data_IF_799833721596
#
_entry.id   IF_799833721596
#
_cell.length_a   1.000
_cell.length_b   1.000
_cell.length_c   1.000
_cell.angle_alpha   90.00
_cell.angle_beta   90.00
_cell.angle_gamma   90.00
#
_symmetry.space_group_name_H-M   'P 1'
#
loop_
_entity.id
_entity.type
_entity.pdbx_description
1 polymer ?
#
# COMPACT_ATOMS: atom_id res chain seq x y z
N UNK A 1 -3.18 22.36 10.90
CA UNK A 1 -2.75 21.55 11.53
C UNK A 1 -1.44 20.17 10.58
N UNK A 2 -0.55 19.82 11.21
CA UNK A 2 0.22 19.46 10.78
C UNK A 2 0.02 17.84 10.26
N UNK A 3 -0.82 17.53 12.04
CA UNK A 3 -1.43 16.17 12.19
C UNK A 3 -2.74 16.31 10.52
N UNK A 4 -3.36 16.61 10.46
CA UNK A 4 -4.09 16.28 9.35
C UNK A 4 -3.83 16.19 8.52
N UNK A 5 -2.60 16.87 7.62
CA UNK A 5 -2.33 16.78 6.45
C UNK A 5 -2.04 15.65 6.64
N UNK A 6 -0.70 15.00 7.64
CA UNK A 6 -0.08 14.05 7.57
C UNK A 6 -1.26 12.49 7.31
N UNK A 7 -2.16 12.99 8.17
CA UNK A 7 -3.17 11.65 8.19
C UNK A 7 -4.34 11.88 7.33
N UNK A 8 -4.27 12.47 6.12
CA UNK A 8 -5.02 12.51 5.35
C UNK A 8 -4.33 11.86 3.78
N UNK A 9 -2.61 12.05 4.31
CA UNK A 9 -2.05 11.52 2.98
C UNK A 9 -2.29 9.94 3.35
N UNK A 10 -1.81 9.46 4.76
CA UNK A 10 -1.60 8.48 5.45
C UNK A 10 -3.12 7.34 4.46
N UNK A 11 -4.34 8.07 4.88
CA UNK A 11 -5.44 7.66 4.40
C UNK A 11 -5.40 7.34 3.03
N UNK A 12 -4.82 8.08 2.21
CA UNK A 12 -4.29 8.36 0.39
C UNK A 12 -3.96 6.89 0.45
N UNK A 13 -2.67 7.51 0.87
CA UNK A 13 -2.11 5.98 0.78
C UNK A 13 -2.40 4.41 0.31
N UNK A 14 -2.95 4.46 2.10
CA UNK A 14 -3.75 3.25 1.94
C UNK A 14 -4.71 2.64 1.60
N UNK A 15 -5.50 3.87 0.65
CA UNK A 15 -6.78 3.33 -0.29
C UNK A 15 -5.96 3.13 -1.61
N UNK A 16 -5.04 3.96 -1.55
CA UNK A 16 -4.30 3.43 -3.04
C UNK A 16 -3.79 2.01 -3.11
N UNK A 17 -2.85 2.07 -2.06
CA UNK A 17 -2.44 0.39 -2.21
C UNK A 17 -4.04 -0.53 -1.85
N UNK A 18 -4.79 -0.56 -1.15
CA UNK A 18 -5.83 -1.54 -1.59
C UNK A 18 -6.15 -1.44 -2.94
N UNK A 19 -6.57 -0.51 -3.72
CA UNK A 19 -6.60 -0.62 -5.21
C UNK A 19 -5.58 -1.26 -5.57
N UNK A 20 -4.09 -0.96 -5.92
CA UNK A 20 -3.38 -1.86 -6.37
C UNK A 20 -2.94 -3.02 -6.25
N UNK A 21 -3.01 -3.57 -4.29
CA UNK A 21 -3.21 -5.40 -4.35
C UNK A 21 -4.01 -5.64 -4.95
N UNK A 22 -5.00 -4.98 -5.28
CA UNK A 22 -6.23 -5.93 -6.71
C UNK A 22 -5.81 -6.08 -7.88
N UNK A 23 -4.46 -5.78 -8.31
CA UNK A 23 -4.00 -5.11 -9.72
C UNK A 23 -2.85 -6.69 -9.72
N UNK A 24 -2.22 -6.99 -8.40
CA UNK A 24 -1.88 -8.00 -8.58
C UNK A 24 -1.78 -9.32 -8.65
N UNK A 25 -1.07 -9.74 -10.13
CA UNK A 25 -1.43 -10.87 -10.02
C UNK A 25 -0.77 -12.36 -9.83
N UNK A 26 -0.42 -11.88 -8.59
CA UNK A 26 0.46 -13.38 -7.86
C UNK A 26 -0.47 -14.13 -6.88
N UNK A 27 -1.08 -15.44 -7.59
CA UNK A 27 -2.13 -16.02 -6.55
C UNK A 27 -1.61 -15.86 -5.29
N UNK A 28 -0.59 -15.87 -4.44
CA UNK A 28 -0.40 -15.69 -3.28
C UNK A 28 -1.02 -14.59 -2.39
N UNK A 29 -1.21 -13.45 -3.33
CA UNK A 29 -1.28 -12.18 -2.84
C UNK A 29 -3.05 -12.33 -3.39
N UNK A 30 -3.61 -12.47 -4.47
CA UNK A 30 -5.61 -12.20 -5.01
C UNK A 30 -5.73 -13.74 -4.09
N UNK A 31 -5.19 -14.55 -4.39
CA UNK A 31 -5.82 -15.34 -3.12
C UNK A 31 -6.16 -15.45 -1.91
N UNK A 32 -5.53 -14.41 -1.16
CA UNK A 32 -5.52 -13.88 0.15
C UNK A 32 -6.44 -13.03 0.92
N UNK A 33 -7.33 -13.42 1.90
CA UNK A 33 -7.79 -12.17 2.24
C UNK A 33 -6.93 -11.25 3.13
N UNK A 34 -6.79 -9.92 2.15
CA UNK A 34 -5.54 -9.07 2.42
C UNK A 34 -6.29 -7.95 2.44
N UNK A 35 -6.29 -7.69 3.66
CA UNK A 35 -6.67 -6.13 3.91
C UNK A 35 -6.07 -4.88 4.63
N UNK A 36 -5.31 -3.81 3.49
CA UNK A 36 -4.82 -2.63 4.53
C UNK A 36 -5.73 -1.86 5.36
N UNK A 37 -4.91 -2.30 6.55
CA UNK A 37 -5.37 -1.50 7.78
C UNK A 37 -4.94 0.04 8.22
N UNK A 38 -3.89 0.34 7.64
CA UNK A 38 -3.49 1.64 7.74
C UNK A 38 -2.31 1.93 6.84
N UNK A 39 -1.76 2.90 6.79
CA UNK A 39 0.01 3.63 6.68
C UNK A 39 -0.17 4.50 7.57
N UNK A 40 1.75 5.28 7.46
CA UNK A 40 1.92 5.69 7.89
C UNK A 40 3.62 6.09 6.83
N UNK A 41 3.44 7.27 5.96
CA UNK A 41 3.91 7.52 5.64
C UNK A 41 5.63 8.51 6.08
N UNK A 42 6.80 8.77 5.57
CA UNK A 42 7.12 9.75 6.13
C UNK A 42 6.86 11.25 5.63
N UNK A 43 7.49 12.19 6.18
CA UNK A 43 7.25 13.54 5.78
C UNK A 43 7.44 13.91 4.14
N UNK A 44 8.67 13.54 4.02
CA UNK A 44 9.34 13.86 2.71
C UNK A 44 8.55 12.74 1.55
N UNK A 45 8.44 11.74 2.06
CA UNK A 45 7.74 10.91 1.20
C UNK A 45 8.60 9.28 0.57
N UNK A 46 9.91 9.55 1.55
CA UNK A 46 10.88 8.69 0.81
C UNK A 46 10.09 7.02 1.54
N UNK A 47 9.09 6.93 2.50
CA UNK A 47 9.29 5.65 3.18
C UNK A 47 7.53 5.58 3.94
N UNK A 48 7.60 4.47 3.13
CA UNK A 48 5.43 4.16 3.65
C UNK A 48 6.08 2.88 4.52
N UNK A 49 5.15 2.74 5.85
CA UNK A 49 4.47 1.55 6.31
C UNK A 49 3.59 1.66 6.16
N UNK A 50 3.53 0.31 5.96
CA UNK A 50 1.88 -0.41 5.64
C UNK A 50 1.75 -1.28 6.68
N UNK A 51 0.35 -1.01 7.34
CA UNK A 51 -0.52 -2.08 8.00
C UNK A 51 -1.49 -2.71 7.30
N UNK A 52 -1.35 -4.07 7.55
CA UNK A 52 -2.42 -4.88 7.02
C UNK A 52 -2.43 -6.20 7.89
N UNK A 53 -3.94 -6.99 7.91
CA UNK A 53 -4.08 -8.15 7.88
C UNK A 53 -4.49 -9.14 7.21
N UNK A 54 -3.89 -10.51 7.56
CA UNK A 54 -4.40 -11.43 6.26
C UNK A 54 -5.23 -12.47 7.02
N UNK A 55 -6.21 -12.78 6.21
CA UNK A 55 -6.66 -14.06 6.96
C UNK A 55 -6.67 -15.43 6.09
N UNK A 56 -6.28 -16.00 6.31
CA UNK A 56 -5.80 -17.79 6.18
C UNK A 56 -4.15 -17.40 6.20
N UNK A 57 -3.65 -17.98 5.03
CA UNK A 57 -1.97 -18.13 5.03
C UNK A 57 -1.36 -17.19 4.36
N UNK A 58 -0.94 -16.16 6.03
CA UNK A 58 0.19 -15.31 6.08
C UNK A 58 1.23 -15.66 5.54
N UNK A 59 2.18 -17.31 5.07
CA UNK A 59 3.24 -16.57 5.13
C UNK A 59 3.60 -16.67 3.72
N UNK A 60 2.52 -17.33 2.81
CA UNK A 60 2.14 -17.31 1.08
C UNK A 60 1.84 -16.11 0.56
N UNK A 61 1.17 -14.98 1.50
CA UNK A 61 0.65 -14.06 1.10
C UNK A 61 2.04 -13.02 1.10
N UNK A 62 2.54 -12.74 2.52
CA UNK A 62 3.95 -12.54 2.80
C UNK A 62 5.06 -12.54 1.63
N UNK A 63 5.30 -13.60 1.00
CA UNK A 63 6.37 -13.53 0.02
C UNK A 63 5.67 -13.10 -1.42
N UNK A 64 4.28 -13.53 -1.83
CA UNK A 64 4.07 -12.94 -2.62
C UNK A 64 4.03 -11.12 -2.80
N UNK A 65 3.88 -10.73 -1.52
CA UNK A 65 3.94 -9.16 -1.51
C UNK A 65 5.43 -8.59 -1.70
N UNK A 66 5.92 -9.56 -1.20
CA UNK A 66 7.70 -9.24 -1.07
C UNK A 66 8.33 -9.31 -2.88
N UNK A 67 7.58 -10.20 -3.25
CA UNK A 67 7.48 -10.28 -4.64
C UNK A 67 7.42 -9.55 -5.72
N UNK A 68 5.91 -8.83 -5.26
CA UNK A 68 5.46 -7.56 -5.95
C UNK A 68 5.85 -5.92 -5.51
N UNK A 69 6.78 -6.21 -4.39
CA UNK A 69 6.95 -4.61 -3.60
C UNK A 69 7.50 -3.72 -4.71
N UNK A 70 8.32 -4.20 -5.66
CA UNK A 70 8.63 -3.33 -6.71
C UNK A 70 7.55 -2.62 -7.69
N UNK A 71 6.59 -3.44 -8.18
CA UNK A 71 5.27 -3.40 -8.53
C UNK A 71 4.74 -2.10 -7.84
N UNK A 72 3.96 -2.77 -6.67
CA UNK A 72 3.51 -1.91 -5.59
C UNK A 72 3.72 -0.37 -5.69
N UNK A 73 5.48 -0.47 -5.15
CA UNK A 73 6.36 0.60 -4.98
C UNK A 73 5.72 1.70 -6.71
N UNK A 74 6.34 1.17 -7.47
CA UNK A 74 5.90 1.97 -8.65
C UNK A 74 4.64 2.24 -8.91
N UNK A 75 4.06 1.64 -8.80
CA UNK A 75 2.36 1.87 -8.69
C UNK A 75 1.92 3.07 -7.98
N UNK A 76 2.24 2.99 -6.70
CA UNK A 76 2.09 3.79 -5.97
C UNK A 76 2.82 5.39 -6.09
N UNK A 77 3.77 5.02 -6.46
CA UNK A 77 4.66 6.45 -6.90
C UNK A 77 3.57 7.33 -7.77
N UNK A 78 3.37 6.65 -8.93
CA UNK A 78 2.55 6.99 -10.05
C UNK A 78 1.37 7.78 -10.00
N UNK A 79 0.79 7.11 -8.76
CA UNK A 79 -0.98 7.32 -8.43
C UNK A 79 -0.40 8.69 -7.86
N UNK A 80 0.20 8.46 -6.68
CA UNK A 80 0.54 9.92 -5.70
C UNK A 80 0.95 10.72 -6.47
N UNK A 81 1.85 10.68 -7.52
CA UNK A 81 2.46 11.68 -8.46
C UNK A 81 1.28 12.67 -8.81
N UNK A 82 0.91 12.02 -9.48
CA UNK A 82 -0.95 12.68 -10.10
C UNK A 82 -1.96 13.38 -9.23
N UNK A 83 -1.85 13.02 -7.45
CA UNK A 83 -2.76 13.53 -6.78
C UNK A 83 -1.91 14.82 -5.84
N UNK A 84 -0.32 14.63 -5.93
CA UNK A 84 0.23 15.51 -5.33
C UNK A 84 0.86 16.51 -6.14
N UNK A 85 0.87 16.24 -7.50
CA UNK A 85 1.30 17.41 -8.65
C UNK A 85 0.03 18.61 -8.87
N UNK A 86 0.73 20.13 -8.50
CA UNK A 86 -0.01 21.23 -8.39
C UNK A 86 -0.87 21.18 -9.74
#
# INVERSE_FOLDING_TARGET
>A
MAARRQDRINEEVARELTSILRTVKDPRVSGAFLSVTGADVSRDLSLARVYYSILGEAEGAEKGLSSAAGYIRSELAARMNLRVTP
#
